data_IF_705306716501
#
_entry.id   IF_705306716501
#
_cell.length_a   1.000
_cell.length_b   1.000
_cell.length_c   1.000
_cell.angle_alpha   90.00
_cell.angle_beta   90.00
_cell.angle_gamma   90.00
#
_symmetry.space_group_name_H-M   'P 1'
#
loop_
_entity.id
_entity.type
_entity.pdbx_description
1 polymer ?
#
# COMPACT_ATOMS: atom_id res chain seq x y z
N UNK A 1 16.60 38.63 -76.79
CA UNK A 1 18.05 38.37 -76.12
C UNK A 1 17.82 37.95 -74.85
N UNK A 2 18.44 36.72 -74.36
CA UNK A 2 19.01 36.65 -72.97
C UNK A 2 17.73 36.75 -71.56
N UNK A 3 16.81 35.50 -71.46
CA UNK A 3 17.35 34.74 -70.23
C UNK A 3 17.01 34.91 -68.87
N UNK A 4 16.39 34.77 -67.85
CA UNK A 4 16.55 34.06 -67.03
C UNK A 4 15.37 33.77 -65.71
N UNK A 5 15.37 32.58 -65.87
CA UNK A 5 14.67 31.38 -65.29
C UNK A 5 14.71 31.44 -63.41
N UNK A 6 13.69 31.58 -62.85
CA UNK A 6 14.20 31.45 -61.36
C UNK A 6 12.72 31.20 -60.68
N UNK A 7 12.42 30.07 -60.73
CA UNK A 7 12.45 28.87 -59.22
C UNK A 7 11.47 29.17 -58.30
N UNK A 8 10.78 28.43 -58.22
CA UNK A 8 9.53 27.89 -57.14
C UNK A 8 10.38 27.57 -55.98
N UNK A 9 9.84 28.17 -54.65
CA UNK A 9 10.38 27.51 -53.25
C UNK A 9 9.05 27.56 -52.53
N UNK A 10 8.20 26.22 -52.01
CA UNK A 10 7.13 26.51 -51.13
C UNK A 10 8.03 26.19 -50.24
N UNK A 11 7.83 26.77 -49.24
CA UNK A 11 8.19 26.59 -47.29
C UNK A 11 6.96 26.14 -46.89
N UNK A 12 6.82 24.66 -46.96
CA UNK A 12 5.74 24.50 -45.36
C UNK A 12 6.53 24.21 -44.44
N UNK A 13 6.09 25.04 -43.51
CA UNK A 13 6.51 24.64 -42.00
C UNK A 13 5.66 23.51 -41.70
N UNK A 14 6.28 22.32 -41.13
CA UNK A 14 6.17 21.00 -40.50
C UNK A 14 6.06 21.45 -39.12
N UNK A 15 4.95 22.17 -38.05
CA UNK A 15 5.01 22.35 -36.81
C UNK A 15 4.98 20.71 -36.05
N UNK A 16 6.12 20.28 -35.95
CA UNK A 16 5.94 18.79 -35.41
C UNK A 16 5.59 19.53 -33.61
N UNK A 17 4.14 18.71 -33.33
CA UNK A 17 4.29 19.09 -31.98
C UNK A 17 4.63 18.35 -31.32
N UNK A 18 5.51 18.23 -30.78
CA UNK A 18 5.85 17.81 -29.68
C UNK A 18 4.93 17.29 -28.30
N UNK A 19 3.95 16.34 -28.44
CA UNK A 19 3.66 16.02 -27.61
C UNK A 19 4.53 15.93 -26.46
N UNK A 20 4.53 16.85 -25.54
CA UNK A 20 5.38 16.09 -24.13
C UNK A 20 4.00 15.91 -22.94
N UNK A 21 4.40 14.32 -23.61
CA UNK A 21 3.40 13.89 -22.11
C UNK A 21 4.07 13.86 -20.78
N UNK A 22 3.23 14.73 -20.14
CA UNK A 22 3.12 15.13 -19.19
C UNK A 22 3.04 13.28 -18.40
N UNK A 23 4.36 12.73 -17.93
CA UNK A 23 4.04 12.28 -16.84
C UNK A 23 3.70 12.97 -15.58
N UNK A 24 2.68 12.87 -15.36
CA UNK A 24 2.03 13.11 -14.27
C UNK A 24 3.00 13.17 -12.92
N UNK A 25 3.43 14.21 -12.17
CA UNK A 25 4.51 14.25 -11.37
C UNK A 25 3.80 13.44 -10.72
N UNK A 26 4.26 12.22 -9.81
CA UNK A 26 3.90 11.28 -8.95
C UNK A 26 4.61 11.65 -7.87
N UNK A 27 3.70 11.32 -6.41
CA UNK A 27 3.76 12.24 -5.37
C UNK A 27 5.27 12.55 -4.32
N UNK A 28 5.73 13.10 -4.23
CA UNK A 28 6.71 12.97 -3.39
C UNK A 28 6.20 12.19 -1.89
N UNK A 29 7.07 11.82 -1.36
CA UNK A 29 7.05 11.35 0.01
C UNK A 29 6.38 11.95 0.84
N UNK A 30 4.96 11.95 1.72
CA UNK A 30 4.13 12.40 2.57
C UNK A 30 5.01 13.44 3.74
N UNK A 31 6.64 13.00 4.15
CA UNK A 31 6.72 13.55 5.13
C UNK A 31 8.69 13.01 4.88
N UNK A 32 9.50 13.66 5.52
CA UNK A 32 10.87 13.85 5.68
C UNK A 32 10.78 12.57 6.16
N UNK A 33 12.28 11.79 5.58
CA UNK A 33 12.68 10.75 6.09
C UNK A 33 13.16 10.75 7.62
N UNK A 34 13.33 9.84 8.36
CA UNK A 34 14.10 9.44 9.11
C UNK A 34 15.73 9.89 9.86
N UNK A 35 15.93 10.11 10.70
CA UNK A 35 17.35 10.17 10.82
C UNK A 35 18.10 8.92 10.36
N UNK A 36 19.42 9.27 9.26
CA UNK A 36 20.04 8.18 8.80
C UNK A 36 19.78 7.69 7.66
N UNK A 37 18.15 7.89 7.15
CA UNK A 37 17.36 6.74 6.38
C UNK A 37 17.33 7.69 5.00
N UNK A 38 16.94 7.52 3.81
CA UNK A 38 16.91 8.20 2.81
C UNK A 38 15.40 7.45 2.01
N UNK A 39 14.74 8.28 1.85
CA UNK A 39 13.12 7.40 0.45
C UNK A 39 14.07 6.67 -0.59
N UNK A 40 13.41 6.15 -0.87
CA UNK A 40 13.54 4.92 -1.80
C UNK A 40 12.26 4.61 -3.04
N UNK A 41 12.38 4.90 -4.31
CA UNK A 41 11.46 4.45 -4.91
C UNK A 41 10.97 3.11 -5.18
N UNK A 42 10.22 2.41 -4.68
CA UNK A 42 10.14 0.93 -5.35
C UNK A 42 8.90 0.46 -6.28
N UNK A 43 8.99 0.27 -6.84
CA UNK A 43 7.88 -0.19 -8.51
C UNK A 43 7.98 -2.19 -8.41
N UNK A 44 7.07 -2.96 -8.73
CA UNK A 44 6.98 -4.20 -9.01
C UNK A 44 5.48 -4.40 -9.75
N UNK A 45 5.84 -4.77 -11.35
CA UNK A 45 4.86 -4.86 -12.36
C UNK A 45 4.28 -5.92 -11.69
N UNK A 46 5.04 -7.10 -11.66
CA UNK A 46 4.36 -8.84 -11.21
C UNK A 46 3.61 -8.51 -9.72
N UNK A 47 3.92 -8.05 -8.94
CA UNK A 47 3.18 -7.77 -7.88
C UNK A 47 2.18 -6.59 -8.05
N UNK A 48 2.41 -5.94 -8.83
CA UNK A 48 1.39 -4.57 -9.18
C UNK A 48 1.39 -3.47 -7.89
N UNK A 49 2.16 -3.56 -7.62
CA UNK A 49 2.71 -2.28 -6.38
C UNK A 49 3.75 -1.68 -6.80
N UNK A 50 3.72 0.08 -6.48
CA UNK A 50 4.54 1.02 -6.52
C UNK A 50 4.29 1.43 -4.96
N UNK A 51 5.55 2.12 -4.30
CA UNK A 51 5.45 2.57 -2.98
C UNK A 51 7.01 3.36 -2.50
N UNK A 52 6.87 4.08 -2.02
CA UNK A 52 7.96 5.31 -0.94
C UNK A 52 8.30 4.06 -0.23
N UNK A 53 9.21 4.17 0.03
CA UNK A 53 10.36 3.43 1.43
C UNK A 53 11.73 3.69 1.59
N UNK A 54 11.80 3.31 2.81
CA UNK A 54 13.27 4.09 3.75
C UNK A 54 14.27 3.12 3.50
N UNK A 55 15.45 3.34 2.89
CA UNK A 55 16.31 2.86 3.48
C UNK A 55 17.69 3.44 4.25
N UNK A 56 17.67 2.47 5.03
CA UNK A 56 17.91 3.26 6.62
C UNK A 56 19.47 2.74 6.70
N UNK A 57 20.53 3.21 7.40
CA UNK A 57 21.75 2.99 7.83
C UNK A 57 22.26 3.10 8.93
N UNK A 58 21.45 2.44 10.39
CA UNK A 58 22.36 3.13 11.53
C UNK A 58 23.65 2.42 12.08
N UNK A 59 24.09 1.94 10.94
CA UNK A 59 25.86 1.49 11.60
C UNK A 59 25.79 0.29 11.47
N UNK A 60 25.40 0.05 12.85
CA UNK A 60 25.07 -1.51 13.60
C UNK A 60 24.17 -2.26 12.62
N UNK A 61 22.98 -1.80 11.76
CA UNK A 61 22.04 -2.58 11.14
C UNK A 61 21.43 -1.70 10.14
N UNK A 62 21.80 -2.31 8.98
CA UNK A 62 20.63 -1.75 8.06
C UNK A 62 18.99 -1.98 7.88
N UNK A 63 18.45 -1.41 7.13
CA UNK A 63 17.22 -1.41 6.78
C UNK A 63 16.86 -1.22 5.14
N UNK A 64 16.62 -2.64 4.29
CA UNK A 64 15.79 -2.22 2.98
C UNK A 64 14.75 -2.67 3.14
N UNK A 65 14.17 -2.43 1.72
CA UNK A 65 12.65 -2.75 1.32
C UNK A 65 13.02 -4.03 -0.12
N UNK A 66 12.78 -5.01 -0.36
CA UNK A 66 12.02 -5.58 -1.29
C UNK A 66 10.85 -6.27 -1.52
N UNK A 67 10.40 -6.39 -3.02
CA UNK A 67 9.53 -7.52 -3.21
C UNK A 67 9.54 -8.70 -3.35
N UNK A 68 8.73 -9.43 -2.29
CA UNK A 68 9.53 -10.92 -1.87
C UNK A 68 7.20 -11.60 -1.70
N UNK A 69 7.31 -12.75 -2.83
CA UNK A 69 5.94 -13.28 -3.31
C UNK A 69 5.07 -11.87 -3.97
N UNK A 70 3.73 -11.69 -2.92
CA UNK A 70 2.64 -10.84 -3.26
C UNK A 70 2.95 -9.24 -2.90
N UNK A 71 4.56 -9.22 -2.11
CA UNK A 71 4.40 -8.23 -1.16
C UNK A 71 5.99 -7.11 -1.28
N UNK A 72 5.50 -5.97 -0.88
CA UNK A 72 6.13 -5.36 -0.46
C UNK A 72 7.20 -5.57 1.24
N UNK A 73 8.05 -6.01 1.23
CA UNK A 73 8.83 -6.42 2.48
C UNK A 73 9.96 -5.74 2.85
N UNK A 74 10.12 -5.64 4.32
CA UNK A 74 11.16 -4.97 5.19
C UNK A 74 12.42 -6.35 5.41
N UNK A 75 13.32 -5.80 5.06
CA UNK A 75 14.77 -6.80 5.45
C UNK A 75 15.62 -5.80 6.27
N UNK A 76 16.36 -6.93 7.37
CA UNK A 76 17.39 -6.48 7.90
C UNK A 76 18.84 -7.24 7.11
N UNK A 77 19.45 -6.80 7.55
CA UNK A 77 21.02 -6.61 7.30
C UNK A 77 21.80 -7.80 8.25
N UNK A 78 21.34 -7.46 9.44
CA UNK A 78 21.52 -8.89 10.32
C UNK A 78 21.06 -9.94 10.49
N UNK A 79 20.26 -10.43 9.54
CA UNK A 79 19.45 -11.56 9.24
C UNK A 79 17.92 -11.64 9.24
N UNK A 80 17.08 -12.80 9.37
CA UNK A 80 16.39 -13.08 9.45
C UNK A 80 15.16 -12.99 8.12
N UNK A 81 14.10 -13.30 7.65
CA UNK A 81 13.05 -13.80 6.33
C UNK A 81 13.06 -11.60 6.24
N UNK A 82 12.61 -11.63 5.19
CA UNK A 82 11.91 -10.38 5.00
C UNK A 82 10.34 -11.05 5.30
N UNK A 83 10.22 -9.60 5.51
CA UNK A 83 8.84 -9.88 6.91
C UNK A 83 7.80 -8.64 6.02
N UNK A 84 6.72 -9.37 5.13
CA UNK A 84 5.56 -8.51 4.80
C UNK A 84 5.21 -7.42 5.27
N UNK A 85 5.04 -6.67 4.88
CA UNK A 85 4.15 -4.55 5.29
C UNK A 85 3.57 -4.34 4.40
N UNK A 86 3.43 -4.60 2.91
CA UNK A 86 1.98 -4.09 2.23
C UNK A 86 1.60 -5.53 1.45
N UNK A 87 1.08 -6.25 1.77
CA UNK A 87 0.76 -7.22 0.95
C UNK A 87 -0.69 -7.12 -0.10
N UNK A 88 -0.36 -7.88 -1.31
CA UNK A 88 -1.18 -7.01 -2.65
C UNK A 88 -2.67 -8.87 -2.64
N UNK A 89 -3.28 -8.51 -3.06
CA UNK A 89 -3.98 -9.49 -3.09
C UNK A 89 -5.10 -9.15 -3.99
N UNK A 90 -5.76 -9.96 -4.81
CA UNK A 90 -6.97 -9.76 -5.90
C UNK A 90 -8.14 -10.50 -5.17
N UNK A 91 -9.04 -9.24 -6.08
CA UNK A 91 -10.48 -9.02 -5.63
C UNK A 91 -10.57 -10.54 -7.04
N UNK A 92 -11.57 -11.30 -6.78
CA UNK A 92 -11.80 -12.22 -7.89
C UNK A 92 -12.70 -11.77 -8.63
N UNK A 93 -12.96 -12.35 -9.96
CA UNK A 93 -13.71 -12.04 -10.28
C UNK A 93 -15.23 -12.19 -10.83
N UNK A 94 -16.02 -10.95 -10.64
CA UNK A 94 -17.35 -10.85 -9.53
C UNK A 94 -17.88 -10.37 -8.54
N UNK A 95 -16.56 -10.54 -7.65
CA UNK A 95 -16.07 -10.12 -6.16
C UNK A 95 -16.69 -8.84 -6.17
N UNK A 96 -16.87 -8.54 -5.37
CA UNK A 96 -16.78 -7.07 -4.58
C UNK A 96 -15.63 -6.85 -3.39
N UNK A 97 -15.01 -5.32 -3.41
CA UNK A 97 -14.44 -5.28 -2.38
C UNK A 97 -14.16 -5.90 -0.88
N UNK A 98 -15.44 -5.91 -0.26
CA UNK A 98 -16.26 -6.44 0.80
C UNK A 98 -16.16 -7.41 0.97
N UNK A 99 -16.42 -8.45 0.05
CA UNK A 99 -16.34 -10.07 -0.11
C UNK A 99 -15.05 -10.92 -0.29
N UNK A 100 -14.14 -9.80 -1.24
CA UNK A 100 -12.74 -10.06 -0.98
C UNK A 100 -12.00 -9.96 0.36
N UNK A 101 -12.37 -8.95 1.23
CA UNK A 101 -11.62 -9.03 2.18
C UNK A 101 -12.30 -9.61 3.31
N UNK A 102 -13.32 -10.13 3.25
CA UNK A 102 -14.02 -11.18 4.08
C UNK A 102 -13.20 -12.69 3.55
N UNK A 103 -13.39 -13.04 2.19
CA UNK A 103 -12.64 -14.08 1.67
C UNK A 103 -11.33 -14.18 2.72
N UNK A 104 -10.54 -13.33 2.16
CA UNK A 104 -9.14 -13.29 2.67
C UNK A 104 -9.00 -13.08 4.45
N UNK A 105 -9.87 -12.65 5.21
CA UNK A 105 -9.79 -12.68 6.42
C UNK A 105 -10.49 -14.58 6.96
N UNK A 106 -11.41 -14.60 6.63
CA UNK A 106 -11.82 -15.84 6.55
C UNK A 106 -11.04 -17.46 6.77
N UNK A 107 -10.01 -16.72 5.11
CA UNK A 107 -8.60 -18.00 4.68
C UNK A 107 -7.53 -17.90 5.83
N UNK A 108 -7.27 -16.72 6.37
CA UNK A 108 -6.06 -16.30 7.25
C UNK A 108 -6.02 -16.50 8.70
N UNK A 109 -7.37 -16.52 9.05
CA UNK A 109 -7.91 -15.69 10.90
C UNK A 109 -8.30 -17.42 11.07
N UNK A 110 -8.14 -18.08 12.28
CA UNK A 110 -8.93 -18.89 12.81
C UNK A 110 -10.07 -19.01 12.83
N UNK A 111 -11.03 -20.23 12.73
CA UNK A 111 -12.15 -20.16 12.22
C UNK A 111 -13.26 -19.64 13.88
N UNK A 112 -12.86 -19.95 14.91
CA UNK A 112 -13.59 -19.67 16.12
C UNK A 112 -13.26 -18.16 16.21
N UNK A 113 -12.15 -17.51 15.81
CA UNK A 113 -12.22 -16.32 16.51
C UNK A 113 -12.61 -15.43 15.10
N UNK A 114 -12.42 -16.19 13.70
CA UNK A 114 -12.97 -15.07 12.68
C UNK A 114 -14.67 -15.35 12.32
N UNK A 115 -15.54 -16.12 13.21
CA UNK A 115 -16.85 -16.10 13.82
C UNK A 115 -17.21 -15.14 14.59
N UNK A 116 -16.98 -14.51 15.11
CA UNK A 116 -16.89 -13.52 16.42
C UNK A 116 -16.33 -11.82 15.75
N UNK A 117 -15.80 -12.05 14.26
CA UNK A 117 -15.21 -10.79 13.95
C UNK A 117 -16.24 -10.08 12.91
N UNK A 118 -16.29 -8.95 12.65
CA UNK A 118 -16.99 -8.17 11.60
C UNK A 118 -15.84 -7.10 11.39
N UNK A 119 -16.64 -7.33 9.69
CA UNK A 119 -15.35 -5.98 8.95
C UNK A 119 -16.43 -4.59 9.07
N UNK A 120 -15.51 -4.05 9.73
CA UNK A 120 -15.38 -2.20 10.17
C UNK A 120 -14.67 -1.20 9.25
N UNK A 121 -14.84 -0.19 9.07
CA UNK A 121 -14.28 0.62 8.49
C UNK A 121 -13.04 1.13 9.56
N UNK A 122 -12.02 1.53 8.80
CA UNK A 122 -10.90 2.10 9.54
C UNK A 122 -11.09 3.26 9.55
N UNK A 123 -10.95 3.97 10.73
CA UNK A 123 -11.33 5.41 10.77
C UNK A 123 -10.37 6.75 10.78
N UNK A 124 -8.67 5.71 11.59
CA UNK A 124 -7.92 6.30 11.93
C UNK A 124 -6.72 6.89 10.82
N UNK A 125 -6.24 7.81 10.83
CA UNK A 125 -5.04 8.91 9.98
C UNK A 125 -5.80 9.62 9.35
N UNK A 126 -5.36 9.80 8.11
CA UNK A 126 -5.43 10.69 6.64
C UNK A 126 -5.22 9.27 5.93
N UNK A 127 -7.05 9.20 5.28
CA UNK A 127 -6.53 8.51 4.14
C UNK A 127 -7.03 9.19 2.66
N UNK A 128 -6.06 8.29 1.82
CA UNK A 128 -5.07 9.00 0.27
C UNK A 128 -7.03 9.01 -0.16
N UNK A 129 -7.45 10.01 -1.27
CA UNK A 129 -8.38 10.52 -2.26
C UNK A 129 -8.84 8.87 -2.91
N UNK A 130 -9.87 8.51 -3.14
CA UNK A 130 -10.28 7.32 -3.64
C UNK A 130 -10.20 6.08 -2.98
N UNK A 131 -9.21 6.13 -1.77
CA UNK A 131 -9.11 4.65 -0.77
C UNK A 131 -10.42 4.44 -0.09
N UNK A 132 -10.64 3.57 0.12
CA UNK A 132 -11.63 3.26 1.01
C UNK A 132 -10.70 2.27 2.39
N UNK A 133 -10.62 2.54 3.59
CA UNK A 133 -9.98 1.88 4.79
C UNK A 133 -10.77 0.83 5.37
N UNK A 134 -10.55 -0.57 5.96
CA UNK A 134 -11.18 -1.39 7.09
C UNK A 134 -10.46 -2.03 7.85
N UNK A 135 -11.07 -2.71 8.62
CA UNK A 135 -10.57 -3.37 9.51
C UNK A 135 -11.04 -4.81 10.00
N UNK A 136 -11.04 -5.91 10.79
CA UNK A 136 -11.76 -6.22 11.17
C UNK A 136 -11.75 -6.39 12.76
N UNK A 137 -13.13 -6.46 13.42
CA UNK A 137 -13.53 -5.88 14.75
C UNK A 137 -14.20 -7.05 15.47
N UNK A 138 -14.08 -7.05 16.87
CA UNK A 138 -14.97 -7.91 17.93
C UNK A 138 -16.28 -7.13 17.52
N UNK A 139 -17.23 -8.34 17.11
CA UNK A 139 -18.86 -8.30 17.51
C UNK A 139 -19.25 -7.59 18.93
N UNK A 140 -20.27 -6.82 18.63
CA UNK A 140 -20.86 -6.69 20.07
C UNK A 140 -20.70 -7.52 21.25
N UNK A 141 -20.97 -8.56 20.92
CA UNK A 141 -20.96 -9.50 21.82
C UNK A 141 -19.25 -10.04 22.62
N UNK A 142 -18.59 -10.29 21.34
CA UNK A 142 -17.37 -10.34 21.90
C UNK A 142 -16.12 -8.98 22.84
N UNK A 143 -16.88 -8.20 21.88
CA UNK A 143 -16.08 -6.37 22.79
C UNK A 143 -16.82 -6.45 23.67
N UNK A 144 -17.72 -6.46 24.45
CA UNK A 144 -18.04 -6.69 25.59
C UNK A 144 -17.87 -7.87 26.85
N UNK A 145 -17.29 -8.79 26.12
CA UNK A 145 -16.50 -10.32 26.39
C UNK A 145 -14.94 -9.30 26.81
N UNK A 146 -14.16 -8.95 25.95
CA UNK A 146 -13.12 -8.21 26.16
C UNK A 146 -13.15 -7.24 26.83
N UNK A 147 -13.70 -6.39 26.47
CA UNK A 147 -13.60 -5.19 28.22
C UNK A 147 -13.99 -5.29 29.33
N UNK A 148 -14.80 -7.15 29.80
CA UNK A 148 -14.55 -7.17 30.57
C UNK A 148 -13.48 -8.09 31.56
N UNK A 149 -12.62 -8.42 30.53
CA UNK A 149 -11.39 -9.20 30.97
C UNK A 149 -10.21 -8.24 30.55
N UNK A 150 -10.33 -6.82 30.26
CA UNK A 150 -9.21 -6.03 30.21
C UNK A 150 -8.49 -5.78 31.17
N UNK A 151 -7.35 -5.52 31.23
CA UNK A 151 -6.58 -5.02 32.63
C UNK A 151 -5.71 -3.55 32.08
N UNK A 152 -5.72 -2.22 32.66
CA UNK A 152 -5.19 -0.96 32.08
C UNK A 152 -3.41 -1.67 31.77
N UNK A 153 -2.97 -2.43 32.36
CA UNK A 153 -1.19 -2.96 33.00
C UNK A 153 -0.91 -3.25 31.67
N UNK A 154 -1.70 -4.19 30.90
CA UNK A 154 -1.40 -5.10 29.90
C UNK A 154 -1.93 -4.82 28.23
N UNK A 155 -1.05 -4.86 27.77
CA UNK A 155 -1.43 -4.92 25.93
C UNK A 155 -2.66 -5.98 25.65
N UNK A 156 -3.62 -5.80 24.87
CA UNK A 156 -4.70 -6.87 24.75
C UNK A 156 -3.87 -7.81 23.30
N UNK A 157 -4.31 -8.88 23.34
CA UNK A 157 -3.76 -9.96 21.97
C UNK A 157 -4.75 -9.08 21.05
N UNK A 158 -4.35 -9.17 20.21
CA UNK A 158 -5.38 -9.02 18.75
C UNK A 158 -6.45 -9.44 18.84
N UNK A 159 -7.87 -9.10 19.15
CA UNK A 159 -8.99 -9.77 19.32
C UNK A 159 -9.62 -10.74 18.27
N UNK A 160 -9.63 -10.08 17.15
CA UNK A 160 -9.63 -10.77 15.20
C UNK A 160 -8.78 -11.32 14.77
N UNK A 161 -7.06 -11.36 15.95
CA UNK A 161 -6.24 -11.79 15.22
C UNK A 161 -5.18 -11.06 14.60
N UNK A 162 -3.87 -11.63 13.77
CA UNK A 162 -2.76 -11.15 13.02
C UNK A 162 -3.82 -9.93 11.92
N UNK A 163 -5.08 -10.11 11.28
CA UNK A 163 -5.42 -9.82 10.26
C UNK A 163 -6.74 -9.02 10.53
N UNK A 164 -7.14 -8.82 11.69
CA UNK A 164 -7.95 -7.63 12.44
C UNK A 164 -7.28 -6.24 12.98
N UNK A 165 -7.91 -5.73 13.92
CA UNK A 165 -7.54 -4.14 14.60
C UNK A 165 -5.99 -5.32 15.44
N UNK A 166 -5.10 -4.36 15.40
CA UNK A 166 -4.11 -4.36 16.06
C UNK A 166 -3.88 -3.54 17.70
N UNK A 167 -4.16 -3.55 18.76
CA UNK A 167 -4.21 -2.92 19.89
C UNK A 167 -2.75 -2.10 20.03
N UNK A 168 -2.18 -2.51 19.60
CA UNK A 168 0.04 -1.74 19.67
C UNK A 168 0.39 -1.84 17.99
N UNK A 169 -0.32 -1.65 17.30
CA UNK A 169 0.44 -1.49 15.70
C UNK A 169 -1.09 -0.69 15.48
N UNK A 170 -0.86 -0.21 14.09
CA UNK A 170 -1.71 0.20 13.05
C UNK A 170 -1.19 -0.74 11.09
N UNK A 171 -2.32 -1.18 11.63
CA UNK A 171 -2.63 -1.98 10.38
C UNK A 171 -4.40 -2.02 10.10
N UNK A 172 -4.29 -2.45 8.61
CA UNK A 172 -5.48 -1.97 8.27
C UNK A 172 -5.49 -2.66 6.76
N UNK A 173 -6.85 -2.67 5.86
CA UNK A 173 -7.02 -3.19 4.40
C UNK A 173 -7.26 -1.56 3.88
N UNK A 174 -6.57 -1.45 3.00
CA UNK A 174 -6.81 -0.34 1.33
C UNK A 174 -7.67 -1.56 0.57
N UNK A 175 -8.75 -0.33 0.02
CA UNK A 175 -9.15 -0.75 -1.52
C UNK A 175 -8.85 0.51 -2.17
N UNK A 176 -7.89 0.72 -3.06
CA UNK A 176 -7.80 1.51 -3.66
C UNK A 176 -9.28 1.37 -4.78
N UNK A 177 -9.82 3.21 -5.57
CA UNK A 177 -10.44 2.85 -6.43
C UNK A 177 -9.54 2.44 -7.64
N UNK A 178 -10.27 1.89 -9.23
CA UNK A 178 -9.75 1.84 -10.14
C UNK A 178 -9.89 0.37 -10.74
N UNK A 179 -9.59 0.30 -11.76
CA UNK A 179 -9.58 -1.11 -12.63
C UNK A 179 -7.96 -2.19 -11.87
N UNK A 180 -7.17 -2.13 -11.14
CA UNK A 180 -6.52 -2.71 -11.26
C UNK A 180 -7.20 -4.26 -10.00
N UNK A 181 -8.23 -4.31 -9.76
CA UNK A 181 -8.68 -5.33 -8.86
C UNK A 181 -8.23 -5.81 -8.07
N UNK A 182 -7.39 -4.84 -7.11
CA UNK A 182 -6.56 -5.48 -5.97
C UNK A 182 -7.10 -4.61 -4.76
N UNK A 183 -6.95 -5.50 -3.28
CA UNK A 183 -6.79 -4.19 -2.24
C UNK A 183 -5.31 -5.08 -1.22
N UNK A 184 -4.63 -4.08 -1.04
CA UNK A 184 -4.04 -4.09 -0.10
C UNK A 184 -3.91 -4.51 1.50
N UNK A 185 -3.19 -5.00 2.03
CA UNK A 185 -3.30 -5.65 3.80
C UNK A 185 -2.15 -4.47 3.94
N UNK A 186 -1.90 -3.33 4.69
CA UNK A 186 -1.00 -2.57 4.80
C UNK A 186 -0.73 -2.76 6.57
N UNK A 187 0.82 -3.29 6.76
CA UNK A 187 0.87 -3.09 8.01
C UNK A 187 2.16 -1.96 8.34
N UNK A 188 1.83 -1.18 9.12
CA UNK A 188 2.93 -0.08 9.42
C UNK A 188 3.77 0.18 10.38
N UNK A 189 2.87 -0.90 11.81
CA UNK A 189 3.81 -0.95 12.53
C UNK A 189 3.74 0.08 14.00
N UNK A 190 4.66 0.00 14.79
CA UNK A 190 3.81 0.97 16.21
C UNK A 190 4.26 2.18 16.10
N UNK A 191 5.85 1.99 15.50
CA UNK A 191 6.87 3.44 15.65
C UNK A 191 6.95 4.20 14.11
N UNK A 192 7.75 4.83 13.86
CA UNK A 192 7.95 6.09 13.17
C UNK A 192 7.67 5.03 11.23
N UNK A 193 6.89 5.10 10.74
CA UNK A 193 6.74 4.50 9.14
C UNK A 193 7.50 4.33 8.49
N UNK A 194 8.03 3.21 8.29
CA UNK A 194 9.28 3.02 7.36
C UNK A 194 9.08 3.04 5.68
N UNK A 195 7.69 2.87 5.68
CA UNK A 195 7.52 3.53 4.04
C UNK A 195 6.33 4.27 4.13
N UNK A 196 6.05 5.26 2.99
CA UNK A 196 4.80 6.20 2.94
C UNK A 196 3.94 5.35 2.25
N UNK A 197 2.74 5.16 3.74
CA UNK A 197 1.18 4.48 3.57
C UNK A 197 0.54 5.65 2.66
N UNK A 198 0.71 6.89 2.66
CA UNK A 198 -0.21 8.17 1.54
C UNK A 198 0.14 7.84 0.13
N UNK A 199 1.51 6.84 -0.12
CA UNK A 199 1.85 6.90 -1.57
C UNK A 199 1.66 5.41 -2.00
N UNK A 200 1.05 4.84 -1.57
CA UNK A 200 0.80 3.61 -2.35
C UNK A 200 -0.31 3.40 -3.32
N UNK A 201 0.24 3.15 -4.53
CA UNK A 201 -0.53 2.69 -5.38
C UNK A 201 -0.22 1.37 -6.35
N UNK A 202 -1.76 1.29 -6.47
CA UNK A 202 -1.93 -0.26 -7.41
C UNK A 202 -1.79 -0.20 -8.86
N UNK A 203 -0.47 -0.51 -9.56
CA UNK A 203 -0.15 -0.70 -10.62
C UNK A 203 -1.03 -1.24 -11.60
N UNK A 204 -1.40 -1.31 -13.15
CA UNK A 204 -2.35 -2.02 -13.72
C UNK A 204 -1.50 -3.28 -14.29
N UNK A 205 -2.59 -4.64 -14.09
CA UNK A 205 -1.75 -5.45 -14.48
C UNK A 205 -0.78 -5.58 -15.75
N UNK A 206 0.29 -6.06 -15.80
CA UNK A 206 0.97 -5.95 -16.90
C UNK A 206 0.34 -6.88 -17.88
#
# INVERSE_FOLDING_TARGET
>A
MNSAMRSIIGASALLASATISALADEPAPSRPPIDKCVWERLMDKTVGLAAWAQRCDFGFRRIHFEFAGNALAIKYSDGGAAAPLVEVFDIQSGETAEAALQRLFLQKTDKAVSARCVLAPYTQGTVPAGVKRYTFSPDAAYAKELKALASPDEIPEPPCGAWGEMPDGIQYFEVPAGEGRKLLFVRIGQDEPLFDEQTLRVLPAG
#
